data_IF_514609444817
#
_entry.id   IF_514609444817
#
_cell.length_a   1.000
_cell.length_b   1.000
_cell.length_c   1.000
_cell.angle_alpha   90.00
_cell.angle_beta   90.00
_cell.angle_gamma   90.00
#
_symmetry.space_group_name_H-M   'P 1'
#
loop_
_entity.id
_entity.type
_entity.pdbx_description
1 polymer ?
#
# COMPACT_ATOMS: atom_id res chain seq x y z
N UNK A 1 8.27 -5.30 -19.19
CA UNK A 1 7.58 -6.41 -17.82
C UNK A 1 6.41 -6.25 -17.51
N UNK A 2 6.27 -4.80 -17.93
CA UNK A 2 4.67 -4.46 -16.50
C UNK A 2 3.88 -4.71 -18.41
N UNK A 3 3.31 -4.81 -19.42
CA UNK A 3 2.89 -4.83 -20.33
C UNK A 3 3.09 -6.54 -20.68
N UNK A 4 3.88 -7.31 -20.35
CA UNK A 4 3.96 -8.72 -21.03
C UNK A 4 2.51 -9.52 -20.79
N UNK A 5 1.88 -9.78 -20.00
CA UNK A 5 0.56 -10.41 -19.68
C UNK A 5 -0.28 -9.81 -20.48
N UNK A 6 -0.23 -8.76 -20.66
CA UNK A 6 -1.26 -7.94 -21.86
C UNK A 6 -0.94 -8.34 -23.08
N UNK A 7 0.35 -8.60 -23.86
CA UNK A 7 0.83 -8.78 -24.59
C UNK A 7 0.43 -10.42 -25.11
N UNK A 8 1.02 -11.29 -23.79
CA UNK A 8 0.94 -12.37 -24.00
C UNK A 8 -0.72 -12.59 -24.19
N UNK A 9 -1.86 -12.03 -23.27
CA UNK A 9 -3.24 -12.56 -23.68
C UNK A 9 -3.81 -12.05 -25.11
N UNK A 10 -2.75 -10.91 -25.60
CA UNK A 10 -3.13 -10.18 -27.16
C UNK A 10 -2.62 -11.20 -28.59
N UNK A 11 -1.53 -11.82 -28.08
CA UNK A 11 -1.05 -12.96 -29.00
C UNK A 11 -1.83 -14.25 -28.70
N UNK A 12 -2.40 -14.91 -27.83
CA UNK A 12 -3.04 -15.93 -27.74
C UNK A 12 -4.87 -15.68 -28.01
N UNK A 13 -5.20 -14.70 -28.26
CA UNK A 13 -6.84 -13.97 -28.94
C UNK A 13 -5.97 -14.13 -30.47
N UNK A 14 -4.78 -13.95 -30.91
CA UNK A 14 -4.79 -14.11 -32.11
C UNK A 14 -3.95 -15.52 -32.62
N UNK A 15 -4.42 -16.24 -31.80
CA UNK A 15 -4.08 -17.74 -31.83
C UNK A 15 -2.40 -17.65 -32.00
N UNK A 16 -1.57 -17.01 -31.73
CA UNK A 16 -0.19 -16.61 -31.90
C UNK A 16 0.85 -17.15 -30.65
N UNK A 17 -0.03 -17.43 -29.20
CA UNK A 17 0.63 -17.89 -28.23
C UNK A 17 -0.72 -18.97 -27.35
N UNK A 18 0.37 -19.89 -26.54
CA UNK A 18 -0.54 -20.24 -25.90
C UNK A 18 -0.43 -20.19 -24.11
N UNK A 19 -1.30 -20.56 -22.96
CA UNK A 19 -1.29 -20.36 -21.99
C UNK A 19 -0.25 -20.43 -20.91
N UNK A 20 0.55 -20.87 -21.56
CA UNK A 20 2.08 -21.10 -20.53
C UNK A 20 2.74 -19.87 -21.49
N UNK A 21 2.75 -19.24 -22.13
CA UNK A 21 3.39 -18.07 -22.89
C UNK A 21 4.39 -18.34 -23.94
N UNK A 22 4.27 -19.60 -24.58
CA UNK A 22 4.99 -19.95 -25.99
C UNK A 22 4.25 -19.05 -26.54
N UNK A 23 5.23 -18.67 -27.24
CA UNK A 23 4.57 -17.57 -28.59
C UNK A 23 5.22 -18.05 -29.66
N UNK A 24 4.71 -17.79 -31.12
CA UNK A 24 4.89 -17.90 -32.65
C UNK A 24 5.64 -16.63 -33.11
N UNK A 25 5.85 -15.68 -32.47
CA UNK A 25 6.43 -14.98 -32.27
C UNK A 25 7.41 -14.28 -31.43
N UNK A 26 8.92 -13.46 -31.65
CA UNK A 26 9.97 -13.58 -30.80
C UNK A 26 9.36 -12.51 -30.04
N UNK A 27 9.42 -12.18 -28.44
CA UNK A 27 9.33 -11.35 -27.77
C UNK A 27 10.71 -11.16 -26.81
N UNK A 28 10.82 -10.08 -26.87
CA UNK A 28 12.31 -9.39 -25.74
C UNK A 28 11.37 -8.65 -24.58
N UNK A 29 11.83 -9.05 -23.37
CA UNK A 29 10.86 -8.94 -22.13
C UNK A 29 12.45 -8.12 -21.35
N UNK A 30 11.94 -6.69 -21.32
CA UNK A 30 12.48 -6.06 -20.93
C UNK A 30 11.96 -5.50 -19.23
N UNK A 31 13.15 -6.86 -18.02
CA UNK A 31 12.75 -6.84 -17.18
C UNK A 31 13.50 -5.72 -16.26
N UNK A 32 14.44 -5.33 -16.60
CA UNK A 32 15.30 -4.39 -16.19
C UNK A 32 15.12 -3.05 -17.64
N UNK A 33 13.99 -2.25 -17.40
CA UNK A 33 13.80 -0.91 -18.10
C UNK A 33 14.76 0.22 -18.69
N UNK A 34 15.22 1.03 -17.51
CA UNK A 34 16.32 1.62 -17.47
C UNK A 34 17.54 1.04 -16.44
N UNK A 35 18.56 1.07 -16.95
CA UNK A 35 19.20 1.76 -17.95
C UNK A 35 18.81 0.76 -19.05
N UNK A 36 18.76 0.82 -20.24
CA UNK A 36 18.79 -0.45 -21.40
C UNK A 36 20.35 -1.30 -21.41
N UNK A 37 20.04 -2.60 -21.69
CA UNK A 37 21.42 -3.17 -22.34
C UNK A 37 21.96 -2.85 -23.46
N UNK A 38 22.50 -2.36 -24.28
CA UNK A 38 22.67 -2.31 -25.50
C UNK A 38 22.93 -3.20 -26.34
N UNK A 39 23.59 -4.38 -25.80
CA UNK A 39 24.03 -5.32 -26.20
C UNK A 39 23.08 -6.55 -26.05
N UNK A 40 21.59 -6.75 -25.42
CA UNK A 40 20.36 -7.23 -25.21
C UNK A 40 19.49 -6.90 -26.34
N UNK A 41 19.38 -5.26 -26.67
CA UNK A 41 18.46 -4.89 -27.51
C UNK A 41 19.59 -5.26 -28.91
N UNK A 42 20.76 -4.76 -29.10
CA UNK A 42 21.37 -5.12 -30.33
C UNK A 42 20.88 -6.44 -30.80
N UNK A 43 21.12 -8.18 -29.92
CA UNK A 43 21.23 -9.13 -30.10
C UNK A 43 19.51 -9.58 -30.10
N UNK A 44 19.06 -8.63 -29.78
CA UNK A 44 17.01 -9.15 -30.07
C UNK A 44 17.03 -8.99 -31.51
N UNK A 45 17.54 -7.50 -31.62
CA UNK A 45 17.00 -6.87 -33.06
C UNK A 45 17.69 -7.11 -34.90
N UNK A 46 19.09 -7.61 -34.16
CA UNK A 46 19.68 -7.60 -35.70
C UNK A 46 19.05 -8.61 -36.13
N UNK A 47 18.55 -9.97 -35.88
CA UNK A 47 18.21 -10.83 -36.90
C UNK A 47 16.90 -10.34 -37.29
N UNK A 48 16.09 -9.49 -37.24
CA UNK A 48 15.02 -8.86 -37.50
C UNK A 48 14.69 -7.76 -38.94
N UNK A 49 13.91 -7.87 -39.14
CA UNK A 49 13.49 -6.34 -39.82
C UNK A 49 12.70 -5.57 -39.49
N UNK A 50 11.59 -5.98 -38.52
CA UNK A 50 10.80 -5.08 -38.01
C UNK A 50 10.63 -5.20 -36.84
N UNK A 51 10.51 -4.36 -35.79
CA UNK A 51 10.25 -4.65 -34.27
C UNK A 51 9.50 -3.44 -33.48
N UNK A 52 8.25 -4.16 -33.07
CA UNK A 52 7.10 -3.58 -32.27
C UNK A 52 7.56 -3.66 -30.89
N UNK A 53 8.18 -2.03 -30.05
CA UNK A 53 8.26 -1.68 -29.23
C UNK A 53 6.53 -1.27 -28.25
N UNK A 54 6.20 -1.79 -27.21
CA UNK A 54 5.16 -2.01 -26.58
C UNK A 54 5.79 -0.99 -25.29
N UNK A 55 5.62 0.32 -25.16
CA UNK A 55 6.58 1.29 -24.17
C UNK A 55 4.96 2.29 -23.48
N UNK A 56 4.55 1.94 -22.51
CA UNK A 56 3.73 2.86 -22.27
C UNK A 56 4.11 4.06 -21.49
N UNK A 57 3.12 5.30 -21.96
CA UNK A 57 3.53 6.58 -21.00
C UNK A 57 4.36 7.63 -22.03
N UNK A 58 4.15 8.64 -21.96
CA UNK A 58 5.19 9.80 -22.51
C UNK A 58 6.06 10.50 -21.88
N UNK A 59 7.45 11.43 -22.36
CA UNK A 59 7.90 10.88 -23.83
C UNK A 59 8.08 9.62 -23.63
N UNK A 60 8.06 9.02 -25.07
CA UNK A 60 8.81 7.82 -25.08
C UNK A 60 10.01 7.44 -25.06
N UNK A 61 10.80 7.64 -23.86
CA UNK A 61 12.19 7.37 -23.54
C UNK A 61 12.75 6.15 -23.89
N UNK A 62 12.00 4.79 -23.56
CA UNK A 62 12.49 3.55 -24.36
C UNK A 62 12.93 3.39 -25.84
N UNK A 63 11.49 3.95 -26.40
CA UNK A 63 11.82 4.38 -27.85
C UNK A 63 12.86 5.33 -28.35
N UNK A 64 13.07 6.44 -28.14
CA UNK A 64 14.40 7.21 -28.19
C UNK A 64 15.57 6.17 -27.89
N UNK A 65 15.51 5.59 -26.88
CA UNK A 65 16.99 5.47 -26.29
C UNK A 65 17.33 4.15 -27.12
N UNK A 66 16.22 2.80 -27.64
CA UNK A 66 16.60 1.86 -28.93
C UNK A 66 17.07 2.35 -30.31
N UNK A 67 16.52 3.65 -30.28
CA UNK A 67 16.74 4.19 -31.57
C UNK A 67 18.12 4.40 -32.03
N UNK A 68 18.47 5.14 -30.63
CA UNK A 68 20.12 5.61 -30.88
C UNK A 68 21.08 4.68 -31.00
N UNK A 69 21.00 3.53 -29.95
CA UNK A 69 21.47 2.22 -29.62
C UNK A 69 21.43 1.54 -30.84
N UNK A 70 20.19 1.21 -31.89
CA UNK A 70 20.24 0.06 -32.97
C UNK A 70 21.42 1.22 -34.39
N UNK A 71 21.14 2.52 -34.17
CA UNK A 71 21.63 3.72 -35.38
C UNK A 71 23.43 3.67 -35.07
N UNK A 72 23.98 3.97 -33.79
CA UNK A 72 25.26 3.53 -33.31
C UNK A 72 25.61 2.31 -33.51
N UNK A 73 25.06 1.30 -33.68
CA UNK A 73 25.31 -0.08 -33.92
C UNK A 73 25.18 -0.10 -35.48
N UNK A 74 24.64 0.50 -36.22
CA UNK A 74 24.46 0.37 -37.58
C UNK A 74 23.84 -0.85 -38.32
N UNK A 75 22.87 -0.84 -36.97
CA UNK A 75 21.59 -1.93 -37.44
C UNK A 75 20.27 -1.50 -38.11
N UNK A 76 20.03 -2.19 -38.90
CA UNK A 76 19.05 -2.01 -40.14
C UNK A 76 17.67 -1.89 -39.69
N UNK A 77 17.54 -2.81 -38.97
CA UNK A 77 15.78 -3.02 -38.14
C UNK A 77 15.43 -1.93 -37.91
N UNK A 78 14.30 -1.69 -38.25
CA UNK A 78 13.24 -0.79 -37.93
C UNK A 78 12.07 -0.82 -36.55
N UNK A 79 12.48 0.00 -36.01
CA UNK A 79 11.53 -0.20 -34.61
C UNK A 79 10.29 0.70 -34.96
N UNK A 80 9.24 0.05 -34.23
CA UNK A 80 7.83 0.83 -34.24
C UNK A 80 7.39 0.77 -32.91
N UNK A 81 7.30 2.02 -32.40
CA UNK A 81 6.32 2.02 -31.13
C UNK A 81 5.25 3.42 -31.08
N UNK A 82 5.25 4.54 -31.03
CA UNK A 82 3.86 5.39 -31.07
C UNK A 82 3.35 5.76 -32.63
N UNK A 83 4.08 4.97 -33.57
CA UNK A 83 3.54 5.31 -34.63
C UNK A 83 2.16 4.32 -34.64
N UNK A 84 2.31 3.01 -34.30
CA UNK A 84 0.87 1.94 -33.91
C UNK A 84 0.37 2.61 -32.68
N UNK A 85 1.11 2.37 -31.63
CA UNK A 85 0.00 2.37 -30.44
C UNK A 85 0.08 3.88 -29.82
N UNK A 86 -1.06 4.19 -29.44
CA UNK A 86 -1.08 5.38 -29.07
C UNK A 86 -0.51 5.83 -28.08
N UNK A 87 0.06 7.37 -28.40
CA UNK A 87 0.61 8.99 -27.21
C UNK A 87 0.45 8.27 -26.18
N UNK A 88 -0.62 8.40 -25.83
CA UNK A 88 -1.56 8.77 -24.10
C UNK A 88 -2.65 7.92 -23.86
N UNK A 89 -2.61 7.68 -22.48
CA UNK A 89 -3.72 6.88 -21.78
C UNK A 89 -2.94 5.67 -21.77
N UNK A 90 -3.58 4.72 -20.97
CA UNK A 90 -3.47 3.30 -20.51
C UNK A 90 -3.42 2.10 -21.90
N UNK A 91 -2.54 1.54 -21.75
CA UNK A 91 -2.16 0.35 -22.85
C UNK A 91 -3.31 -1.22 -22.37
N UNK A 92 -4.81 -0.65 -22.00
CA UNK A 92 -5.52 -2.05 -22.47
C UNK A 92 -5.52 -3.11 -22.93
N UNK A 93 -5.90 -4.34 -22.91
CA UNK A 93 -5.49 -5.30 -23.65
C UNK A 93 -6.48 -4.98 -24.79
N UNK A 94 -7.22 -4.58 -25.11
CA UNK A 94 -8.03 -3.79 -26.38
C UNK A 94 -6.81 -2.92 -27.35
N UNK A 95 -6.00 -2.21 -26.66
CA UNK A 95 -5.34 -1.25 -27.67
C UNK A 95 -3.96 -1.97 -27.63
N UNK A 96 -3.39 -2.74 -26.83
CA UNK A 96 -2.31 -3.63 -27.37
C UNK A 96 -3.06 -4.30 -28.24
N UNK A 97 -3.68 -5.35 -28.26
CA UNK A 97 -4.80 -6.54 -28.98
C UNK A 97 -4.52 -5.54 -30.63
N UNK A 98 -5.17 -4.29 -30.59
CA UNK A 98 -5.10 -3.64 -31.89
C UNK A 98 -3.62 -3.24 -32.64
N UNK A 99 -2.55 -2.76 -31.53
CA UNK A 99 -1.41 -2.14 -32.22
C UNK A 99 -0.53 -3.41 -32.35
N UNK A 100 -1.11 -4.57 -31.76
CA UNK A 100 -0.24 -5.73 -32.25
C UNK A 100 -1.07 -6.16 -33.52
N UNK A 101 -2.18 -6.26 -33.83
CA UNK A 101 -2.85 -7.07 -35.02
C UNK A 101 -2.51 -6.09 -36.05
N UNK A 102 -2.58 -4.44 -35.99
CA UNK A 102 -2.02 -3.86 -36.94
C UNK A 102 -0.50 -3.93 -37.66
N UNK A 103 0.04 -4.34 -36.62
CA UNK A 103 0.91 -4.13 -36.70
C UNK A 103 2.19 -5.24 -37.42
N UNK A 104 1.12 -6.76 -37.39
CA UNK A 104 1.27 -7.72 -38.02
C UNK A 104 0.68 -8.26 -39.56
N UNK A 105 -0.72 -7.22 -39.35
CA UNK A 105 -1.15 -6.66 -40.93
C UNK A 105 -0.35 -6.12 -41.90
N UNK A 106 0.36 -5.03 -40.68
CA UNK A 106 1.39 -4.24 -41.91
C UNK A 106 2.54 -5.16 -42.13
N UNK A 107 3.12 -5.67 -41.57
CA UNK A 107 3.84 -6.79 -41.95
C UNK A 107 3.81 -8.33 -41.59
N UNK A 108 3.06 -9.08 -42.93
CA UNK A 108 2.72 -10.23 -42.67
C UNK A 108 3.98 -11.14 -42.79
N UNK A 109 4.05 -11.47 -41.82
CA UNK A 109 5.58 -13.39 -42.13
C UNK A 109 4.68 -14.25 -42.64
N UNK A 110 5.55 -15.00 -43.36
CA UNK A 110 4.76 -16.54 -44.04
C UNK A 110 4.86 -17.31 -42.51
N UNK A 111 3.70 -18.26 -42.60
CA UNK A 111 3.68 -18.99 -41.59
C UNK A 111 2.81 -18.35 -40.51
N UNK A 112 2.92 -17.14 -40.60
CA UNK A 112 2.20 -16.56 -38.89
C UNK A 112 0.74 -16.83 -39.86
N UNK A 113 -0.44 -16.79 -39.08
CA UNK A 113 -1.60 -16.79 -39.22
C UNK A 113 -2.43 -16.15 -38.28
N UNK A 114 -3.40 -15.16 -38.24
CA UNK A 114 -3.84 -14.13 -37.89
C UNK A 114 -5.68 -14.90 -37.11
N UNK A 115 -5.81 -15.01 -36.11
CA UNK A 115 -7.20 -15.22 -36.04
C UNK A 115 -8.27 -13.73 -35.79
N UNK A 116 -7.56 -12.56 -36.00
CA UNK A 116 -8.13 -11.08 -35.84
C UNK A 116 -7.32 -10.26 -36.65
N UNK A 117 -8.72 -9.84 -37.50
CA UNK A 117 -8.32 -8.48 -38.17
C UNK A 117 -8.42 -7.69 -37.68
N UNK A 118 -7.80 -5.94 -37.69
CA UNK A 118 -7.90 -4.80 -37.27
C UNK A 118 -9.14 -4.64 -37.12
N UNK A 119 -9.72 -4.46 -37.92
CA UNK A 119 -11.62 -4.54 -38.35
C UNK A 119 -12.41 -4.88 -37.06
N UNK A 120 -12.36 -6.86 -36.74
CA UNK A 120 -12.92 -7.00 -36.13
C UNK A 120 -12.61 -6.93 -34.56
N UNK A 121 -11.09 -6.65 -33.92
CA UNK A 121 -10.66 -6.01 -32.78
C UNK A 121 -11.13 -5.02 -32.71
N UNK A 122 -10.99 -3.81 -33.80
CA UNK A 122 -11.88 -2.52 -33.69
C UNK A 122 -13.64 -2.56 -33.12
N UNK A 123 -14.45 -3.60 -33.25
CA UNK A 123 -15.51 -3.87 -33.09
C UNK A 123 -15.44 -3.93 -31.59
N UNK A 124 -14.47 -5.22 -31.16
CA UNK A 124 -14.73 -5.19 -29.84
C UNK A 124 -14.98 -3.69 -28.65
N UNK A 125 -14.79 -2.80 -29.06
CA UNK A 125 -14.98 -1.67 -28.54
C UNK A 125 -16.04 -1.09 -28.16
N UNK A 126 -17.28 -1.96 -28.19
CA UNK A 126 -18.50 -1.89 -27.96
C UNK A 126 -18.65 -1.33 -26.48
N UNK A 127 -19.16 -0.19 -25.81
CA UNK A 127 -19.63 -0.24 -24.71
C UNK A 127 -19.96 -1.28 -24.12
N UNK A 128 -19.38 -1.52 -22.48
CA UNK A 128 -19.61 -2.71 -21.78
C UNK A 128 -21.29 -2.73 -21.46
N UNK A 129 -22.01 -3.55 -22.10
CA UNK A 129 -23.64 -3.15 -21.88
C UNK A 129 -23.82 -3.62 -20.58
N UNK A 130 -24.86 -2.93 -20.15
CA UNK A 130 -25.02 -3.14 -18.59
C UNK A 130 -24.64 -4.44 -18.23
N UNK A 131 -25.14 -5.45 -18.78
CA UNK A 131 -25.33 -6.55 -18.35
C UNK A 131 -24.03 -7.46 -18.36
N UNK A 132 -23.23 -7.17 -19.05
CA UNK A 132 -22.20 -7.29 -19.29
C UNK A 132 -21.32 -7.07 -17.72
N UNK A 133 -21.39 -5.84 -17.75
CA UNK A 133 -20.64 -5.10 -16.69
C UNK A 133 -21.67 -5.29 -15.14
N UNK A 134 -22.55 -6.03 -14.81
CA UNK A 134 -23.19 -6.54 -14.23
C UNK A 134 -22.74 -7.90 -13.44
N UNK A 135 -22.75 -9.10 -14.67
CA UNK A 135 -22.15 -10.28 -14.78
C UNK A 135 -20.95 -10.34 -14.38
N UNK A 136 -19.97 -9.08 -14.90
CA UNK A 136 -18.37 -8.98 -14.23
C UNK A 136 -18.60 -8.38 -12.68
N UNK A 137 -19.20 -7.30 -12.37
CA UNK A 137 -19.72 -7.08 -10.88
C UNK A 137 -19.62 -8.49 -9.82
N UNK A 138 -20.63 -9.62 -10.37
CA UNK A 138 -20.78 -10.56 -9.77
C UNK A 138 -19.49 -11.81 -9.79
N UNK A 139 -18.47 -11.64 -10.65
CA UNK A 139 -18.10 -13.06 -10.95
C UNK A 139 -16.44 -12.15 -10.55
N UNK A 140 -16.39 -11.11 -10.79
CA UNK A 140 -14.71 -10.41 -10.53
C UNK A 140 -15.12 -9.66 -9.23
N UNK A 141 -14.08 -10.47 -7.55
CA UNK A 141 -13.99 -9.63 -6.70
C UNK A 141 -13.09 -8.16 -6.85
N UNK A 142 -13.74 -7.29 -6.21
CA UNK A 142 -12.95 -6.32 -5.99
C UNK A 142 -11.88 -6.12 -5.59
N UNK A 143 -10.69 -5.30 -5.98
CA UNK A 143 -9.51 -4.96 -5.66
C UNK A 143 -9.12 -3.56 -5.26
N UNK A 144 -9.94 -3.38 -3.82
CA UNK A 144 -9.51 -1.82 -3.72
C UNK A 144 -8.42 -1.64 -3.40
N UNK A 145 -8.11 -0.19 -3.61
CA UNK A 145 -6.37 0.16 -2.79
C UNK A 145 -6.21 -0.16 -1.41
N UNK A 146 -5.47 -0.60 -0.50
CA UNK A 146 -5.68 -1.17 0.64
C UNK A 146 -4.32 -1.08 1.16
N UNK A 147 -3.75 -0.88 2.45
CA UNK A 147 -2.26 -1.16 3.45
C UNK A 147 -2.69 -2.32 4.28
N UNK A 148 -1.26 -2.70 4.48
CA UNK A 148 -1.11 -4.06 4.59
C UNK A 148 -1.85 -4.37 6.13
N UNK A 149 -2.36 -5.59 6.64
CA UNK A 149 -2.01 -6.08 7.87
C UNK A 149 -1.30 -5.21 8.55
N UNK A 150 -1.71 -4.81 9.94
CA UNK A 150 -0.81 -4.06 10.65
C UNK A 150 0.41 -2.86 10.17
N UNK A 151 -0.33 -1.99 9.02
CA UNK A 151 0.58 -1.10 8.32
C UNK A 151 0.20 -0.50 9.78
N UNK A 152 1.58 0.66 9.82
CA UNK A 152 1.56 1.49 10.64
C UNK A 152 0.79 2.76 9.85
N UNK A 153 0.23 3.37 9.47
CA UNK A 153 -0.27 4.68 8.74
C UNK A 153 -1.79 4.20 8.88
N UNK A 154 -2.14 2.80 9.08
CA UNK A 154 -3.61 2.97 9.77
C UNK A 154 -3.69 4.06 10.59
N UNK A 155 -3.33 3.49 11.59
CA UNK A 155 -3.51 4.11 13.66
C UNK A 155 -3.62 5.72 12.76
N UNK A 156 -2.75 6.27 12.18
CA UNK A 156 -2.81 7.72 11.83
C UNK A 156 -3.54 8.42 10.81
N UNK A 157 -4.15 7.44 10.02
CA UNK A 157 -5.69 7.79 9.43
C UNK A 157 -6.66 7.91 10.26
N UNK A 158 -6.93 6.62 11.36
CA UNK A 158 -7.84 6.64 12.08
C UNK A 158 -7.88 7.99 13.00
N UNK A 159 -6.52 8.02 13.44
CA UNK A 159 -6.53 9.72 14.26
C UNK A 159 -6.85 10.73 13.61
N UNK A 160 -6.61 10.97 12.34
CA UNK A 160 -7.29 11.95 11.51
C UNK A 160 -8.64 12.25 11.44
N UNK A 161 -9.14 10.88 11.06
CA UNK A 161 -10.38 10.61 10.67
C UNK A 161 -11.50 10.89 11.84
N UNK A 162 -10.69 10.57 13.17
CA UNK A 162 -11.41 11.02 14.35
C UNK A 162 -11.18 12.69 14.98
N UNK A 163 -10.19 13.48 14.74
CA UNK A 163 -9.85 15.11 15.12
C UNK A 163 -10.83 15.82 13.70
N UNK A 164 -10.77 14.79 12.57
CA UNK A 164 -11.86 15.78 11.86
C UNK A 164 -13.88 16.02 12.22
N UNK A 165 -13.99 14.87 13.40
CA UNK A 165 -15.74 14.66 13.95
C UNK A 165 -15.21 16.02 14.68
N UNK A 166 -14.16 16.50 15.01
CA UNK A 166 -14.28 18.13 16.28
C UNK A 166 -14.07 19.14 15.52
N UNK A 167 -13.00 19.18 14.40
CA UNK A 167 -12.61 20.14 13.66
C UNK A 167 -13.07 20.45 12.61
N UNK A 168 -13.94 19.46 11.44
CA UNK A 168 -14.05 19.74 10.09
C UNK A 168 -13.32 19.00 9.21
N UNK A 169 -13.65 18.95 8.34
CA UNK A 169 -13.21 18.43 7.25
C UNK A 169 -11.20 18.91 6.72
N UNK A 170 -10.47 18.14 6.22
CA UNK A 170 -9.03 19.10 6.30
C UNK A 170 -8.38 18.96 4.58
N UNK A 171 -8.50 20.17 4.09
CA UNK A 171 -7.32 19.61 2.56
C UNK A 171 -6.40 18.86 2.84
N UNK A 172 -5.84 17.59 2.77
CA UNK A 172 -4.85 16.94 2.95
C UNK A 172 -3.98 17.04 1.57
N UNK A 173 -3.29 17.14 1.11
CA UNK A 173 -2.01 16.82 -0.08
C UNK A 173 -1.10 15.92 0.30
N UNK A 174 -1.43 14.45 -0.53
CA UNK A 174 -0.47 13.42 -0.42
C UNK A 174 0.71 13.64 -1.65
N UNK A 175 1.30 12.53 -0.97
CA UNK A 175 2.70 12.10 -1.94
C UNK A 175 2.23 10.91 -2.65
N UNK A 176 3.16 10.45 -3.50
CA UNK A 176 2.71 8.88 -4.11
C UNK A 176 3.39 8.05 -2.79
N UNK A 177 3.22 6.68 -2.43
CA UNK A 177 3.69 6.11 -1.11
C UNK A 177 2.43 5.49 -1.21
N UNK A 178 2.49 4.92 0.08
CA UNK A 178 1.55 3.98 0.45
C UNK A 178 0.39 4.87 1.28
N UNK A 179 0.46 5.99 1.70
CA UNK A 179 -0.45 6.44 2.36
C UNK A 179 -1.21 7.63 1.19
N UNK A 180 -1.18 7.25 -0.34
CA UNK A 180 -1.81 7.88 -1.31
C UNK A 180 -3.32 6.77 -1.37
N UNK A 181 -3.39 5.64 -0.63
CA UNK A 181 -4.62 4.57 -0.45
C UNK A 181 -5.39 5.02 0.08
N UNK A 182 -5.18 5.63 1.24
CA UNK A 182 -6.22 6.24 2.33
C UNK A 182 -7.10 6.89 1.51
N UNK A 183 -7.09 7.58 0.01
CA UNK A 183 -8.11 8.01 -0.31
C UNK A 183 -9.34 7.58 -0.95
N UNK A 184 -8.82 6.19 -0.77
CA UNK A 184 -10.48 5.23 -0.83
C UNK A 184 -11.02 5.13 0.53
N UNK A 185 -11.93 3.97 0.21
CA UNK A 185 -12.89 3.17 1.16
C UNK A 185 -11.52 2.49 2.23
N UNK A 186 -11.78 2.34 3.78
CA UNK A 186 -12.41 2.75 4.44
C UNK A 186 -12.27 4.28 4.84
N UNK A 187 -10.90 5.14 4.67
CA UNK A 187 -10.36 6.14 5.30
C UNK A 187 -11.19 7.47 4.09
N UNK A 188 -10.81 7.22 3.07
CA UNK A 188 -11.80 8.77 2.32
C UNK A 188 -11.05 9.77 2.73
N UNK A 189 -9.68 9.82 3.20
CA UNK A 189 -8.95 11.09 3.08
C UNK A 189 -7.85 11.26 2.09
N UNK A 190 -8.09 12.36 1.82
CA UNK A 190 -7.05 12.69 0.14
C UNK A 190 -7.66 13.44 -0.49
N UNK A 191 -7.00 14.73 -0.95
CA UNK A 191 -7.61 15.98 -2.02
C UNK A 191 -6.78 16.23 -3.24
N UNK A 192 -5.40 15.74 -3.14
CA UNK A 192 -4.58 16.45 -4.31
C UNK A 192 -3.36 15.22 -3.82
N UNK A 193 -2.80 14.83 -5.05
CA UNK A 193 -1.16 14.15 -5.06
C UNK A 193 -0.75 14.28 -6.44
N UNK A 194 0.61 15.19 -6.12
CA UNK A 194 1.24 15.62 -7.01
C UNK A 194 2.94 14.95 -7.48
N UNK A 195 3.13 14.12 -7.06
CA UNK A 195 4.29 13.46 -7.23
C UNK A 195 5.07 12.86 -5.60
N UNK A 196 5.78 12.28 -6.05
CA UNK A 196 7.17 12.00 -4.77
C UNK A 196 7.96 12.78 -4.13
N UNK A 197 7.18 13.15 -2.88
CA UNK A 197 8.21 14.18 -2.29
C UNK A 197 7.28 15.86 -2.55
N UNK A 198 6.40 16.14 -3.13
CA UNK A 198 5.78 17.45 -3.39
C UNK A 198 4.80 17.63 -2.51
N UNK A 199 3.91 17.04 -1.90
CA UNK A 199 2.96 17.22 -1.35
C UNK A 199 2.92 18.55 -0.19
N UNK A 200 4.12 18.84 0.36
CA UNK A 200 4.19 19.83 0.65
C UNK A 200 4.10 21.11 -0.08
N UNK A 201 5.09 20.84 -1.29
CA UNK A 201 5.45 22.14 -2.52
C UNK A 201 3.80 22.26 -2.52
N UNK A 202 2.80 20.97 -3.25
CA UNK A 202 1.24 21.56 -3.67
C UNK A 202 1.00 22.11 -3.02
N UNK A 203 0.51 21.57 -1.29
CA UNK A 203 -0.35 22.36 -0.43
C UNK A 203 -0.03 23.57 -0.53
N UNK A 204 1.07 23.84 -1.21
CA UNK A 204 1.72 25.64 -0.43
C UNK A 204 0.47 26.96 -1.29
N UNK A 205 0.59 25.97 -2.40
CA UNK A 205 -0.02 27.02 -3.53
C UNK A 205 -1.52 27.57 -3.32
N UNK A 206 -2.58 26.31 -2.06
CA UNK A 206 -3.53 27.20 -2.13
C UNK A 206 -4.04 27.19 -0.64
N UNK A 207 -3.26 27.26 0.07
CA UNK A 207 -3.30 27.22 1.72
C UNK A 207 -3.89 28.88 1.99
N UNK A 208 -4.12 29.73 1.15
CA UNK A 208 -4.52 31.18 1.22
C UNK A 208 -5.96 30.98 0.50
N UNK A 209 -6.77 30.01 0.39
CA UNK A 209 -7.96 29.67 0.15
C UNK A 209 -8.65 28.84 0.91
N UNK A 210 -7.83 28.09 1.67
CA UNK A 210 -8.46 27.32 2.88
C UNK A 210 -8.99 27.97 4.70
N UNK A 211 -9.72 27.43 4.86
CA UNK A 211 -10.28 28.32 6.24
C UNK A 211 -9.53 27.76 7.60
N UNK A 212 -9.00 26.24 7.17
CA UNK A 212 -7.98 25.69 8.45
C UNK A 212 -6.57 25.09 7.51
N UNK A 213 -5.50 25.37 8.63
CA UNK A 213 -3.95 24.60 8.12
C UNK A 213 -4.41 23.29 7.32
N UNK A 214 -3.93 23.65 6.20
CA UNK A 214 -3.57 22.93 5.41
C UNK A 214 -2.86 21.00 5.66
N UNK A 215 -3.03 20.02 5.53
CA UNK A 215 -2.44 18.63 6.27
C UNK A 215 -1.30 18.75 4.89
N UNK A 216 -0.12 17.96 4.87
CA UNK A 216 0.62 17.68 4.00
C UNK A 216 1.20 15.70 4.43
N UNK A 217 0.87 15.04 3.56
CA UNK A 217 1.18 13.55 4.20
C UNK A 217 2.27 13.47 2.85
N UNK A 218 3.40 13.21 3.79
CA UNK A 218 4.82 12.60 2.97
C UNK A 218 5.30 11.29 3.52
N UNK A 219 6.42 10.51 2.74
CA UNK A 219 6.57 8.98 3.00
C UNK A 219 8.00 9.59 3.46
N UNK A 220 8.64 9.13 4.20
CA UNK A 220 9.71 9.28 4.37
C UNK A 220 11.32 9.02 3.07
N UNK A 221 11.15 8.28 2.43
CA UNK A 221 11.40 8.09 0.95
C UNK A 221 10.77 9.52 0.35
N UNK A 222 10.00 10.12 0.29
CA UNK A 222 9.82 10.91 -0.39
C UNK A 222 10.56 12.78 0.19
N UNK A 223 10.42 12.34 1.68
CA UNK A 223 11.24 13.62 2.31
C UNK A 223 12.40 13.76 2.18
N UNK A 224 12.99 12.00 1.90
CA UNK A 224 15.03 12.40 1.03
C UNK A 224 14.83 12.65 -0.21
N UNK A 225 14.07 12.15 -0.70
CA UNK A 225 14.15 12.24 -2.81
C UNK A 225 14.02 14.06 -3.03
N UNK A 226 12.86 14.48 -2.32
CA UNK A 226 12.86 15.79 -2.91
C UNK A 226 12.18 16.51 -1.66
N UNK A 227 11.69 16.16 -0.81
CA UNK A 227 10.42 16.75 -0.14
C UNK A 227 11.98 17.90 1.08
N UNK A 228 12.58 17.26 1.22
CA UNK A 228 13.50 18.14 2.12
C UNK A 228 13.70 19.72 1.40
N UNK A 229 14.46 19.59 0.24
CA UNK A 229 14.35 21.32 -0.38
C UNK A 229 13.51 21.91 -1.23
N UNK A 230 12.58 20.83 -1.64
CA UNK A 230 11.27 21.42 -2.28
C UNK A 230 10.52 21.94 -1.72
N UNK A 231 10.32 20.87 -0.60
CA UNK A 231 9.11 21.09 0.43
C UNK A 231 9.70 22.19 1.76
N UNK A 232 10.46 21.14 2.64
CA UNK A 232 10.39 22.21 4.35
C UNK A 232 11.02 23.13 3.77
N UNK A 233 12.36 23.65 3.35
CA UNK A 233 13.33 24.48 2.85
C UNK A 233 12.29 25.64 2.30
N UNK A 234 11.74 25.30 1.23
CA UNK A 234 10.75 26.24 0.70
C UNK A 234 9.48 26.73 1.72
N UNK A 235 9.07 25.79 2.49
CA UNK A 235 8.11 26.25 3.48
C UNK A 235 8.60 27.14 4.41
N UNK A 236 9.78 26.71 5.20
CA UNK A 236 10.06 27.81 6.08
C UNK A 236 10.72 28.92 5.39
N UNK A 237 11.32 29.50 4.50
CA UNK A 237 11.57 30.28 3.88
C UNK A 237 10.38 30.97 3.25
N UNK A 238 9.55 30.67 2.73
CA UNK A 238 8.34 31.62 2.74
C UNK A 238 6.80 31.49 4.10
N UNK A 239 7.87 31.20 5.30
CA UNK A 239 7.11 30.78 6.49
C UNK A 239 5.23 30.32 5.93
N UNK A 240 5.21 29.32 5.83
CA UNK A 240 4.34 28.63 5.33
C UNK A 240 3.79 27.68 6.51
N UNK A 241 2.73 28.14 7.19
CA UNK A 241 1.64 27.86 8.24
C UNK A 241 0.93 26.88 8.05
N UNK A 242 1.47 25.47 7.64
CA UNK A 242 0.68 24.22 7.56
C UNK A 242 1.44 23.21 8.33
N UNK A 243 0.82 22.04 8.18
CA UNK A 243 1.26 20.94 8.87
C UNK A 243 1.24 19.75 7.87
N UNK A 244 2.74 19.17 8.44
CA UNK A 244 3.48 18.17 7.40
C UNK A 244 3.52 17.30 8.11
N UNK A 245 3.41 15.87 8.00
CA UNK A 245 3.13 14.36 8.47
C UNK A 245 4.50 13.93 7.84
N UNK A 246 5.13 13.59 8.37
CA UNK A 246 6.04 12.80 7.66
C UNK A 246 6.29 11.40 8.43
N UNK A 247 5.87 10.54 7.32
CA UNK A 247 5.29 8.56 7.68
C UNK A 247 6.98 8.23 7.70
N UNK A 248 7.47 7.64 9.24
CA UNK A 248 8.53 7.26 8.85
C UNK A 248 8.47 6.20 9.11
N UNK A 249 8.33 5.39 8.13
CA UNK A 249 8.77 3.73 8.02
C UNK A 249 9.69 2.82 7.84
N UNK A 250 10.85 3.53 7.65
CA UNK A 250 12.14 3.04 7.13
C UNK A 250 12.32 2.59 5.63
N UNK A 251 11.77 2.84 4.77
CA UNK A 251 11.43 1.85 3.22
C UNK A 251 11.23 3.02 2.46
N UNK A 252 11.23 2.72 0.76
CA UNK A 252 10.74 3.18 0.05
C UNK A 252 9.22 2.11 -0.08
N UNK A 253 8.35 2.07 0.70
CA UNK A 253 7.36 0.86 0.96
C UNK A 253 6.81 0.45 -0.09
N UNK A 254 6.02 0.85 -0.49
CA UNK A 254 4.92 1.37 -1.60
C UNK A 254 5.99 0.83 -3.41
N UNK A 255 6.98 1.14 -3.31
CA UNK A 255 7.93 0.19 -4.63
C UNK A 255 8.61 -0.91 -4.44
N UNK A 256 8.19 -1.65 -2.88
CA UNK A 256 8.85 -2.95 -3.13
C UNK A 256 9.77 -2.90 -1.77
N UNK A 257 9.95 -1.74 -0.62
CA UNK A 257 11.05 -1.66 0.47
C UNK A 257 11.89 -1.78 -0.32
N UNK A 258 12.92 -0.54 -0.77
CA UNK A 258 14.03 -0.20 -1.27
C UNK A 258 14.73 0.47 0.12
N UNK A 259 15.78 -0.01 0.39
CA UNK A 259 16.76 1.04 1.07
C UNK A 259 16.79 2.65 1.01
N UNK A 260 16.35 3.24 1.77
CA UNK A 260 16.30 5.13 2.05
C UNK A 260 17.24 5.20 3.69
N UNK A 261 17.69 6.43 3.20
CA UNK A 261 18.51 7.06 4.59
C UNK A 261 17.67 6.60 5.92
N UNK A 262 16.29 6.95 5.82
CA UNK A 262 15.71 6.12 7.22
C UNK A 262 15.64 4.66 7.38
N UNK A 263 16.55 3.95 6.78
CA UNK A 263 16.62 2.54 7.11
C UNK A 263 17.31 1.98 8.24
N UNK A 264 16.63 1.28 8.95
CA UNK A 264 16.81 0.84 10.03
C UNK A 264 17.33 0.10 10.27
N UNK A 265 18.85 -0.38 10.10
CA UNK A 265 19.75 -1.46 10.46
C UNK A 265 18.62 -2.43 11.76
N UNK A 266 18.77 -3.61 11.00
CA UNK A 266 17.86 -4.97 11.97
C UNK A 266 18.44 -5.78 13.35
N UNK A 267 19.44 -4.54 13.57
CA UNK A 267 20.32 -4.84 15.13
C UNK A 267 20.20 -4.58 16.50
N UNK A 268 19.46 -4.26 16.89
CA UNK A 268 18.68 -3.56 18.27
C UNK A 268 17.73 -2.87 17.67
N UNK A 269 16.47 -3.89 18.58
CA UNK A 269 15.22 -3.65 18.87
C UNK A 269 14.07 -2.84 17.81
N UNK A 270 12.82 -4.00 17.29
CA UNK A 270 12.12 -3.52 16.04
C UNK A 270 11.14 -3.46 17.52
N UNK A 271 10.58 -1.85 17.73
CA UNK A 271 9.41 -1.71 18.68
C UNK A 271 8.49 -0.49 17.78
N UNK A 272 7.08 -1.10 17.37
CA UNK A 272 5.97 -0.45 17.29
C UNK A 272 5.14 -1.57 17.38
N UNK A 273 5.12 -2.07 18.13
CA UNK A 273 3.18 -2.87 18.13
C UNK A 273 2.78 -1.87 19.76
N UNK A 274 1.78 -2.12 19.60
CA UNK A 274 1.23 -1.16 21.07
C UNK A 274 2.27 -1.68 22.44
N UNK A 275 2.59 -3.23 22.31
CA UNK A 275 3.81 -3.36 23.41
C UNK A 275 5.28 -2.87 23.56
N UNK A 276 5.10 -1.54 23.21
CA UNK A 276 6.42 -1.23 22.79
C UNK A 276 6.76 0.52 23.27
N UNK A 277 6.61 0.60 24.48
CA UNK A 277 6.79 2.04 25.18
C UNK A 277 8.07 2.49 24.32
N UNK A 278 9.31 2.59 23.58
CA UNK A 278 10.53 3.27 23.11
C UNK A 278 10.90 2.25 22.24
N UNK A 279 10.70 3.22 20.85
CA UNK A 279 11.84 2.83 19.27
C UNK A 279 13.03 3.33 19.94
N UNK A 280 14.39 2.34 20.66
CA UNK A 280 15.79 2.94 20.07
C UNK A 280 15.43 2.93 18.48
N UNK A 281 15.80 4.13 17.81
CA UNK A 281 15.78 4.06 16.34
C UNK A 281 16.85 4.93 16.17
N UNK A 282 17.99 4.09 15.82
CA UNK A 282 19.67 4.61 15.71
C UNK A 282 19.68 5.18 14.43
N UNK A 283 18.99 6.71 13.89
CA UNK A 283 19.08 6.91 12.80
C UNK A 283 20.07 8.26 12.66
N UNK A 284 21.06 7.13 11.35
CA UNK A 284 22.49 7.79 10.82
C UNK A 284 21.94 9.58 10.24
N UNK A 285 20.88 9.26 9.58
CA UNK A 285 20.48 10.84 9.01
C UNK A 285 18.80 10.87 9.79
N UNK A 286 18.99 11.77 10.61
CA UNK A 286 17.69 11.99 11.51
C UNK A 286 16.92 13.18 10.44
N UNK A 287 15.19 12.36 10.41
CA UNK A 287 14.54 13.64 9.79
C UNK A 287 14.47 15.00 10.45
N UNK A 288 14.30 14.46 11.99
CA UNK A 288 14.17 15.13 13.00
C UNK A 288 15.36 16.62 12.56
N UNK A 289 16.25 15.71 12.89
CA UNK A 289 17.35 17.13 13.06
C UNK A 289 17.66 17.60 11.22
N UNK A 290 17.29 16.79 10.67
CA UNK A 290 17.13 17.99 9.48
C UNK A 290 15.92 18.91 8.98
N UNK A 291 14.93 18.40 9.69
CA UNK A 291 14.02 19.69 9.69
C UNK A 291 14.62 20.59 9.96
N UNK A 292 15.20 20.39 11.22
CA UNK A 292 15.50 22.19 12.73
C UNK A 292 16.46 22.42 11.75
N UNK A 293 17.67 21.53 10.96
CA UNK A 293 18.82 22.35 9.86
C UNK A 293 18.19 23.23 8.61
N UNK A 294 16.85 22.56 8.37
CA UNK A 294 16.22 23.46 7.53
C UNK A 294 15.33 24.80 8.19
N UNK A 295 15.30 24.73 9.51
CA UNK A 295 15.05 26.19 10.36
C UNK A 295 13.48 26.07 11.03
N UNK A 296 13.00 24.82 10.93
CA UNK A 296 11.85 24.12 11.56
C UNK A 296 11.45 24.18 12.93
N UNK A 297 10.94 24.86 13.63
CA UNK A 297 10.73 24.74 15.26
C UNK A 297 9.88 24.41 15.99
N UNK A 298 8.69 24.23 14.83
CA UNK A 298 7.79 23.18 15.80
C UNK A 298 8.01 21.61 15.37
N UNK A 299 8.47 20.72 15.70
CA UNK A 299 8.70 19.17 15.73
C UNK A 299 8.27 18.30 16.59
N UNK A 300 7.57 17.54 16.53
CA UNK A 300 7.16 16.00 17.19
C UNK A 300 6.89 14.95 16.68
N UNK A 301 7.35 13.88 17.43
CA UNK A 301 8.03 12.72 16.57
C UNK A 301 7.05 11.56 17.65
N UNK A 302 6.27 11.11 17.09
CA UNK A 302 5.15 10.14 17.56
C UNK A 302 4.87 9.15 17.13
N UNK A 303 4.79 7.97 18.12
CA UNK A 303 4.17 6.36 17.16
C UNK A 303 3.39 6.43 16.75
N UNK A 304 2.94 5.76 15.70
CA UNK A 304 1.41 5.70 14.60
C UNK A 304 0.76 5.18 15.73
N UNK A 305 1.49 4.17 16.24
CA UNK A 305 0.36 3.15 17.30
C UNK A 305 -0.15 3.81 18.62
N UNK A 306 0.06 4.64 18.86
CA UNK A 306 -0.37 5.95 19.67
C UNK A 306 -1.63 6.39 19.30
N UNK A 307 -2.36 6.33 19.52
CA UNK A 307 -3.33 7.02 18.32
C UNK A 307 -3.74 8.47 18.89
N UNK A 308 -3.72 8.08 20.58
CA UNK A 308 -4.81 9.47 21.52
C UNK A 308 -3.14 10.24 21.05
N UNK A 309 -2.24 9.82 20.89
CA UNK A 309 -1.06 10.59 21.12
C UNK A 309 -0.80 11.09 19.80
N UNK A 310 -1.36 10.85 18.49
CA UNK A 310 -1.42 11.32 17.41
C UNK A 310 -2.60 12.46 17.41
N UNK A 311 -3.84 11.60 17.65
CA UNK A 311 -4.66 12.98 17.89
C UNK A 311 -4.45 14.65 18.49
N UNK A 312 -3.68 13.90 19.78
CA UNK A 312 -3.16 14.88 20.77
C UNK A 312 -2.19 15.87 19.88
N UNK A 313 -1.29 15.49 19.64
CA UNK A 313 -0.49 15.98 18.46
C UNK A 313 -0.96 16.87 17.29
N UNK A 314 -1.75 16.29 16.22
CA UNK A 314 -2.85 16.77 15.71
C UNK A 314 -3.63 17.74 15.71
N UNK A 315 -4.32 17.80 17.32
CA UNK A 315 -4.76 19.26 17.05
C UNK A 315 -4.03 20.29 18.10
N UNK A 316 -3.05 19.94 18.59
CA UNK A 316 -2.06 20.96 18.86
C UNK A 316 -1.58 21.60 17.46
N UNK A 317 -1.15 21.00 16.66
CA UNK A 317 -0.31 21.42 15.45
C UNK A 317 -1.74 22.44 14.83
N UNK A 318 -2.56 21.60 14.64
CA UNK A 318 -3.85 22.80 13.76
C UNK A 318 -4.32 23.63 14.18
N UNK A 319 -4.52 23.86 15.87
CA UNK A 319 -4.74 24.75 16.16
C UNK A 319 -3.88 25.97 17.19
N UNK A 320 -2.82 25.26 17.35
CA UNK A 320 -1.67 26.42 17.76
C UNK A 320 -1.59 27.70 16.99
N UNK A 321 -1.51 28.61 17.99
CA UNK A 321 -1.14 29.91 17.11
C UNK A 321 0.53 30.23 17.04
N UNK A 322 1.70 29.13 17.37
CA UNK A 322 3.02 29.56 17.12
C UNK A 322 2.94 29.39 15.39
N UNK A 323 3.67 30.17 14.80
CA UNK A 323 3.95 30.85 13.21
C UNK A 323 4.77 29.94 12.83
N UNK A 324 4.40 29.78 11.41
CA UNK A 324 4.84 28.42 10.22
C UNK A 324 5.26 26.76 10.59
N UNK A 325 6.08 26.33 9.64
CA UNK A 325 5.57 25.26 9.61
C UNK A 325 5.36 23.84 10.68
N UNK A 326 4.89 22.87 10.80
CA UNK A 326 3.94 21.94 11.87
C UNK A 326 4.89 20.53 11.70
N UNK A 327 5.81 19.98 11.96
CA UNK A 327 5.99 19.11 11.39
C UNK A 327 5.83 18.11 12.14
N UNK A 328 5.14 16.54 11.54
CA UNK A 328 5.06 15.14 12.52
C UNK A 328 5.54 14.08 12.10
N UNK A 329 6.75 13.89 12.74
CA UNK A 329 7.21 12.63 12.30
C UNK A 329 6.79 11.61 13.04
N UNK A 330 5.84 10.80 12.19
CA UNK A 330 4.98 9.79 12.57
C UNK A 330 5.71 8.27 12.62
N UNK A 331 6.31 8.17 13.16
CA UNK A 331 6.85 6.61 13.82
C UNK A 331 5.98 5.39 13.56
N UNK A 332 6.57 4.29 12.74
CA UNK A 332 6.21 2.67 12.83
C UNK A 332 7.12 2.32 11.69
N UNK A 333 7.42 1.31 11.64
CA UNK A 333 8.17 0.32 10.64
C UNK A 333 6.96 -0.50 9.73
N UNK A 334 7.57 -0.13 8.47
CA UNK A 334 6.86 -1.01 7.52
C UNK A 334 6.53 -2.64 8.12
N UNK A 335 4.96 -2.70 7.83
CA UNK A 335 4.54 -4.14 8.60
C UNK A 335 5.08 -4.87 6.99
N UNK A 336 5.27 -5.01 6.23
CA UNK A 336 5.06 -5.63 5.29
C UNK A 336 6.77 -6.19 5.12
N UNK A 337 7.85 -5.59 5.20
CA UNK A 337 9.21 -5.49 5.42
C UNK A 337 9.54 -5.92 6.52
N UNK A 338 9.03 -5.63 7.82
CA UNK A 338 8.70 -6.81 9.39
C UNK A 338 8.75 -7.59 9.14
N UNK A 339 7.46 -8.56 8.37
CA UNK A 339 7.15 -9.65 8.62
C UNK A 339 7.92 -10.51 7.62
N UNK A 340 8.58 -9.89 6.87
CA UNK A 340 9.73 -10.48 5.44
C UNK A 340 10.69 -11.19 6.53
N UNK A 341 10.88 -10.30 7.24
CA UNK A 341 12.96 -10.26 8.04
C UNK A 341 11.90 -11.32 9.49
N UNK A 342 11.07 -11.34 10.16
CA UNK A 342 10.58 -11.98 11.49
C UNK A 342 10.16 -13.14 10.97
N UNK A 343 9.12 -13.79 9.75
CA UNK A 343 8.47 -14.94 9.96
C UNK A 343 9.55 -16.24 9.67
N UNK A 344 10.97 -15.62 8.74
CA UNK A 344 11.39 -16.67 8.37
C UNK A 344 12.49 -16.78 10.29
N UNK A 345 12.77 -16.08 11.35
CA UNK A 345 13.13 -16.30 12.47
C UNK A 345 12.00 -16.80 13.22
N UNK A 346 11.21 -16.31 13.52
CA UNK A 346 9.87 -17.25 14.45
C UNK A 346 9.90 -18.88 13.89
N UNK A 347 9.51 -19.01 12.88
CA UNK A 347 9.65 -20.05 11.85
C UNK A 347 10.83 -21.22 12.56
N UNK A 348 12.00 -20.75 12.35
CA UNK A 348 13.51 -21.20 12.74
C UNK A 348 13.11 -21.59 14.33
N UNK A 349 12.59 -20.45 15.39
CA UNK A 349 12.77 -20.76 16.34
C UNK A 349 11.92 -21.18 17.24
N UNK A 350 10.35 -21.88 16.33
CA UNK A 350 9.75 -22.86 16.81
C UNK A 350 10.33 -23.74 16.22
N UNK A 351 11.13 -24.03 14.85
CA UNK A 351 11.29 -25.49 14.74
C UNK A 351 12.58 -25.93 15.54
N UNK A 352 13.20 -25.14 16.33
CA UNK A 352 14.53 -25.32 17.18
C UNK A 352 14.00 -25.58 18.34
N UNK A 353 12.55 -25.76 18.76
CA UNK A 353 11.69 -25.95 19.93
C UNK A 353 11.99 -25.40 20.82
N UNK A 354 12.17 -23.95 20.64
CA UNK A 354 12.48 -22.56 21.53
C UNK A 354 10.64 -21.90 21.80
N UNK A 355 10.69 -21.84 22.76
CA UNK A 355 9.31 -21.24 23.74
C UNK A 355 9.26 -20.18 22.52
N UNK A 356 8.25 -19.83 21.86
CA UNK A 356 8.00 -18.95 20.86
C UNK A 356 6.34 -18.19 21.20
N UNK A 357 6.12 -16.97 21.29
CA UNK A 357 4.83 -16.60 21.58
C UNK A 357 4.01 -15.49 20.41
N UNK A 358 3.15 -15.83 19.93
CA UNK A 358 2.55 -14.66 18.47
C UNK A 358 1.32 -14.38 19.27
N UNK A 359 1.00 -12.95 19.01
CA UNK A 359 -0.32 -12.21 19.93
C UNK A 359 -1.15 -12.22 18.68
N UNK A 360 -2.22 -12.46 18.89
CA UNK A 360 -3.77 -11.83 18.08
C UNK A 360 -4.79 -11.44 18.61
N UNK A 361 -5.58 -10.53 17.87
CA UNK A 361 -6.59 -10.23 18.94
C UNK A 361 -7.65 -11.03 17.99
N UNK A 362 -8.99 -10.70 19.20
CA UNK A 362 -10.17 -11.73 18.77
C UNK A 362 -11.03 -10.67 19.37
N UNK A 363 -12.33 -11.27 18.51
CA UNK A 363 -13.64 -10.60 18.84
C UNK A 363 -14.52 -11.33 19.47
N UNK A 364 -15.07 -11.12 20.63
CA UNK A 364 -16.23 -11.56 21.26
C UNK A 364 -17.37 -11.80 20.40
N UNK A 365 -17.88 -12.95 20.28
CA UNK A 365 -19.58 -12.48 19.30
C UNK A 365 -20.49 -12.22 20.05
N UNK A 366 -20.89 -12.43 21.87
CA UNK A 366 -21.43 -11.82 22.97
C UNK A 366 -21.79 -10.74 22.97
N UNK A 367 -20.50 -10.13 23.37
CA UNK A 367 -20.12 -8.13 23.17
C UNK A 367 -20.37 -7.62 22.39
N UNK A 368 -20.06 -8.44 20.60
CA UNK A 368 -20.23 -7.24 19.52
C UNK A 368 -21.24 -6.61 18.96
N UNK A 369 -22.04 -5.78 19.45
CA UNK A 369 -22.65 -4.72 19.13
C UNK A 369 -23.51 -4.69 17.46
N UNK A 370 -22.06 -5.54 16.35
CA UNK A 370 -22.34 -5.64 14.73
C UNK A 370 -22.71 -4.24 13.88
N UNK A 371 -22.03 -3.31 14.91
CA UNK A 371 -22.12 -2.01 13.98
C UNK A 371 -21.08 -1.66 13.17
N UNK A 372 -19.91 -3.13 13.37
CA UNK A 372 -18.90 -2.88 12.07
C UNK A 372 -18.11 -1.48 11.79
N UNK A 373 -18.09 -0.45 13.15
CA UNK A 373 -17.56 0.65 13.35
C UNK A 373 -15.72 0.13 13.33
N UNK A 374 -15.85 -0.77 14.15
CA UNK A 374 -13.72 -1.01 14.16
C UNK A 374 -13.43 -1.40 12.63
N UNK A 375 -14.09 -2.03 11.56
CA UNK A 375 -13.58 -2.30 10.21
C UNK A 375 -13.76 -1.24 9.53
N UNK A 376 -14.66 0.21 9.69
CA UNK A 376 -14.72 1.36 9.00
C UNK A 376 -13.47 2.16 9.79
N UNK A 377 -13.24 2.35 10.78
CA UNK A 377 -12.39 2.99 11.56
C UNK A 377 -10.82 2.50 11.33
N UNK A 378 -10.60 1.41 11.22
CA UNK A 378 -9.16 0.53 11.72
C UNK A 378 -8.69 0.10 9.98
N UNK A 379 -9.80 -0.10 9.16
CA UNK A 379 -9.95 -0.87 7.65
C UNK A 379 -9.04 -1.75 7.81
N UNK A 380 -8.91 -2.39 8.67
CA UNK A 380 -7.78 -3.89 8.56
C UNK A 380 -7.83 -4.60 7.91
N UNK A 381 -7.25 -5.48 6.72
CA UNK A 381 -7.78 -6.89 5.41
C UNK A 381 -8.09 -8.35 6.71
N UNK A 382 -8.00 -7.85 7.99
CA UNK A 382 -7.82 -9.28 8.70
C UNK A 382 -9.14 -9.18 9.58
N UNK A 383 -9.83 -7.73 9.72
CA UNK A 383 -10.91 -7.44 10.28
C UNK A 383 -11.93 -7.17 9.69
N UNK A 384 -12.96 -8.53 9.49
CA UNK A 384 -14.15 -8.78 8.34
C UNK A 384 -14.87 -9.44 9.37
N UNK A 385 -16.32 -9.59 8.50
CA UNK A 385 -17.28 -10.12 8.99
C UNK A 385 -17.37 -11.99 9.16
N UNK A 386 -18.46 -12.41 9.81
CA UNK A 386 -18.81 -13.84 9.59
C UNK A 386 -20.43 -13.86 10.42
N UNK A 387 -20.86 -14.58 9.70
CA UNK A 387 -22.42 -15.53 10.39
C UNK A 387 -22.36 -14.97 12.12
N UNK A 388 -23.89 -14.63 12.67
CA UNK A 388 -23.48 -14.13 13.53
C UNK A 388 -24.14 -15.67 14.67
N UNK A 389 -23.49 -16.49 15.62
CA UNK A 389 -23.90 -17.40 16.46
C UNK A 389 -25.03 -17.12 17.19
N UNK A 390 -25.27 -16.50 17.20
CA UNK A 390 -26.68 -16.39 18.10
C UNK A 390 -27.79 -15.99 17.00
N UNK A 391 -28.99 -17.13 16.28
CA UNK A 391 -29.87 -17.58 16.07
C UNK A 391 -30.72 -16.47 15.81
N UNK A 392 -31.30 -15.27 16.90
CA UNK A 392 -31.79 -14.40 17.22
C UNK A 392 -31.47 -13.35 17.07
N UNK A 393 -29.98 -13.03 16.29
CA UNK A 393 -29.91 -11.94 16.04
C UNK A 393 -29.42 -12.01 14.62
N UNK A 394 -29.60 -11.48 13.80
CA UNK A 394 -29.51 -11.09 11.77
C UNK A 394 -27.94 -11.05 11.70
N UNK A 395 -27.78 -9.49 12.31
CA UNK A 395 -26.81 -8.60 12.09
C UNK A 395 -25.21 -9.46 12.12
N UNK A 396 -24.28 -9.53 11.27
CA UNK A 396 -23.37 -10.22 11.68
C UNK A 396 -22.21 -10.03 12.38
N UNK A 397 -21.28 -10.83 13.06
CA UNK A 397 -20.43 -10.01 13.65
C UNK A 397 -19.24 -9.58 12.72
N UNK A 398 -18.47 -8.63 13.51
CA UNK A 398 -17.10 -8.56 13.44
C UNK A 398 -15.96 -9.74 13.99
N UNK A 399 -15.01 -10.17 13.17
CA UNK A 399 -14.23 -11.69 13.28
C UNK A 399 -12.89 -10.91 12.74
N UNK A 400 -11.89 -11.47 13.77
CA UNK A 400 -10.46 -11.31 13.11
C UNK A 400 -9.74 -12.84 12.61
N UNK A 401 -9.47 -12.54 11.53
CA UNK A 401 -8.76 -13.65 10.60
C UNK A 401 -7.93 -14.25 10.76
N UNK A 402 -6.91 -15.38 10.37
CA UNK A 402 -5.34 -15.78 11.13
C UNK A 402 -4.53 -14.82 10.17
N UNK A 403 -4.55 -13.68 9.39
CA UNK A 403 -3.89 -13.06 8.64
C UNK A 403 -3.47 -11.94 9.91
N UNK A 404 -4.10 -11.67 10.97
CA UNK A 404 -4.07 -10.78 12.28
C UNK A 404 -2.39 -11.10 12.12
N UNK A 405 -1.69 -9.90 12.31
CA UNK A 405 -0.33 -9.56 13.10
C UNK A 405 -0.22 -9.24 14.31
N UNK A 406 -1.00 -9.45 15.38
CA UNK A 406 -1.23 -9.06 16.56
C UNK A 406 -0.68 -7.41 16.47
N UNK A 407 -1.03 -6.25 15.90
CA UNK A 407 -0.23 -5.25 15.90
C UNK A 407 -1.21 -3.93 17.16
N UNK A 408 -2.19 -4.53 17.42
CA UNK A 408 -2.87 -3.62 18.34
C UNK A 408 -4.06 -2.79 17.74
N UNK A 409 -3.71 -2.26 16.66
CA UNK A 409 -4.26 -1.29 16.43
C UNK A 409 -5.66 -0.97 16.80
N UNK A 410 -6.71 -2.28 16.36
CA UNK A 410 -7.77 -2.60 16.44
C UNK A 410 -8.31 -1.77 17.89
N UNK A 411 -7.50 -2.54 18.98
CA UNK A 411 -8.16 -2.35 20.04
C UNK A 411 -7.65 -0.73 20.56
N UNK A 412 -6.57 -0.72 20.48
CA UNK A 412 -6.17 0.95 20.16
C UNK A 412 -7.92 2.25 19.81
N UNK A 413 -7.97 1.46 18.99
CA UNK A 413 -9.20 2.58 18.32
C UNK A 413 -10.64 2.19 18.90
N UNK A 414 -10.91 1.16 19.57
CA UNK A 414 -11.96 0.91 20.44
C UNK A 414 -12.19 1.51 21.81
N UNK A 415 -10.80 1.93 22.10
CA UNK A 415 -10.34 2.64 23.36
C UNK A 415 -10.74 4.22 22.61
N UNK A 416 -9.86 4.55 21.72
CA UNK A 416 -9.85 6.17 21.37
C UNK A 416 -11.17 6.54 20.80
N UNK A 417 -11.51 5.61 20.11
CA UNK A 417 -13.14 5.90 19.85
C UNK A 417 -14.49 5.45 20.22
N UNK A 418 -14.37 4.72 21.71
CA UNK A 418 -14.97 4.46 22.14
C UNK A 418 -16.16 3.46 21.68
N UNK A 419 -15.64 2.40 21.18
CA UNK A 419 -16.45 1.14 20.54
C UNK A 419 -17.18 0.45 21.70
N UNK A 420 -17.64 -0.59 21.14
CA UNK A 420 -17.74 -1.86 21.51
C UNK A 420 -16.70 -2.37 22.31
N UNK A 421 -16.50 -3.07 23.57
CA UNK A 421 -15.30 -3.51 23.74
C UNK A 421 -15.44 -4.96 23.71
N UNK A 422 -15.21 -5.74 22.67
CA UNK A 422 -15.10 -6.69 22.04
C UNK A 422 -14.42 -7.38 21.82
N UNK A 423 -12.87 -6.52 21.80
CA UNK A 423 -11.92 -7.15 21.31
C UNK A 423 -11.35 -7.75 22.52
N UNK A 424 -10.03 -9.05 22.76
CA UNK A 424 -9.92 -9.53 23.58
C UNK A 424 -8.55 -10.03 22.84
N UNK A 425 -7.05 -10.03 23.20
CA UNK A 425 -5.86 -10.46 22.86
C UNK A 425 -5.41 -11.74 23.26
N UNK A 426 -4.96 -12.76 22.44
CA UNK A 426 -4.91 -14.08 22.68
C UNK A 426 -3.43 -14.31 22.03
N UNK A 427 -2.56 -15.08 22.87
CA UNK A 427 -1.17 -15.26 22.81
C UNK A 427 -1.03 -16.84 22.58
N UNK A 428 -0.51 -17.11 21.39
CA UNK A 428 -0.15 -18.40 20.74
C UNK A 428 0.84 -18.54 21.33
N UNK A 429 1.19 -19.64 21.98
CA UNK A 429 2.45 -20.47 22.44
C UNK A 429 2.94 -21.32 21.48
N UNK A 430 4.16 -21.47 21.12
CA UNK A 430 4.53 -22.48 20.25
C UNK A 430 5.69 -23.14 21.42
N UNK A 431 6.15 -24.68 21.21
CA UNK A 431 6.97 -25.11 22.46
C UNK A 431 6.55 -24.57 23.84
N UNK A 432 5.14 -24.65 24.59
CA UNK A 432 5.19 -24.52 26.01
C UNK A 432 5.99 -24.68 26.78
N UNK A 433 6.55 -24.59 27.70
CA UNK A 433 7.34 -24.64 28.56
C UNK A 433 6.18 -26.02 30.13
N UNK A 434 6.81 -26.39 30.94
CA UNK A 434 5.83 -26.81 31.86
C UNK A 434 5.17 -26.18 32.76
N UNK A 435 5.57 -24.75 32.94
CA UNK A 435 4.62 -23.88 33.35
C UNK A 435 3.48 -23.02 32.66
N UNK A 436 3.80 -22.77 31.42
CA UNK A 436 2.73 -22.26 30.52
C UNK A 436 1.78 -23.80 30.72
N UNK A 437 1.87 -24.97 30.63
CA UNK A 437 1.30 -26.10 30.67
C UNK A 437 0.12 -26.07 31.76
N UNK A 438 1.18 -25.64 33.03
CA UNK A 438 0.74 -25.93 34.63
C UNK A 438 -0.26 -24.82 34.76
N UNK A 439 -0.50 -23.57 34.05
CA UNK A 439 -1.11 -22.11 34.29
C UNK A 439 -2.15 -22.80 33.24
N UNK A 440 -1.85 -23.33 31.79
CA UNK A 440 -3.09 -23.56 31.23
C UNK A 440 -4.52 -24.43 31.62
N UNK A 441 -3.52 -25.30 32.92
CA UNK A 441 -4.23 -26.20 33.42
C UNK A 441 -5.20 -26.04 34.50
N UNK A 442 -4.75 -24.97 35.23
CA UNK A 442 -5.16 -24.10 36.28
C UNK A 442 -6.19 -23.17 35.43
N UNK A 443 -6.15 -22.76 34.53
CA UNK A 443 -7.11 -21.73 33.85
C UNK A 443 -8.53 -22.39 33.33
N UNK A 444 -8.29 -23.73 32.65
CA UNK A 444 -8.83 -24.36 32.37
C UNK A 444 -9.90 -25.19 33.39
N UNK A 445 -9.53 -25.91 34.43
CA UNK A 445 -10.09 -25.95 35.35
C UNK A 445 -10.90 -24.88 36.53
N UNK A 446 -10.29 -23.66 36.31
CA UNK A 446 -11.16 -22.53 37.01
C UNK A 446 -12.53 -22.16 35.87
N UNK A 447 -11.85 -22.20 34.76
CA UNK A 447 -13.53 -21.43 33.84
C UNK A 447 -14.30 -22.59 33.73
N UNK A 448 -13.96 -23.59 33.49
CA UNK A 448 -15.17 -25.28 33.71
C UNK A 448 -15.29 -24.75 35.31
N UNK A 449 -15.03 -24.54 36.40
CA UNK A 449 -16.07 -24.26 37.15
C UNK A 449 -16.58 -23.56 37.47
N UNK A 450 -16.30 -22.33 36.96
CA UNK A 450 -17.00 -21.09 36.36
C UNK A 450 -18.23 -21.07 35.53
N UNK A 451 -18.40 -22.12 34.37
CA UNK A 451 -19.13 -22.26 33.14
C UNK A 451 -20.34 -22.98 33.77
N UNK A 452 -19.33 -24.19 34.85
CA UNK A 452 -20.45 -24.58 35.34
C UNK A 452 -21.82 -24.40 36.47
N UNK A 453 -21.08 -23.32 37.32
CA UNK A 453 -22.19 -22.26 38.06
C UNK A 453 -22.63 -21.30 37.11
N UNK A 454 -22.21 -20.91 35.52
CA UNK A 454 -23.78 -20.50 35.02
C UNK A 454 -24.56 -20.99 34.09
N UNK A 455 -24.33 -22.50 34.05
CA UNK A 455 -25.50 -23.49 33.43
C UNK A 455 -26.01 -23.86 34.54
N UNK A 456 -25.78 -23.67 35.81
CA UNK A 456 -27.01 -24.15 37.11
C UNK A 456 -27.44 -22.73 37.18
N UNK A 457 -27.51 -21.55 37.26
CA UNK A 457 -27.64 -20.43 37.66
C UNK A 457 -28.92 -19.87 36.42
N UNK A 458 -28.39 -20.18 35.46
CA UNK A 458 -29.34 -20.36 33.87
C UNK A 458 -30.28 -21.39 33.57
N UNK A 459 -30.50 -22.29 34.93
CA UNK A 459 -31.15 -23.28 34.68
C UNK A 459 -32.60 -23.18 35.72
N UNK A 460 -32.31 -22.02 36.36
CA UNK A 460 -33.39 -21.63 37.29
C UNK A 460 -34.34 -20.38 36.52
#
# INVERSE_FOLDING_TARGET
GGSYNTVIRALERQGLADCFGNTDVPIYVLNVAYPLIPEEVIRFCESKKQVLLIEEGQPEYIEHSMFSILRKADIDTRLYGKEILPGAGEYTGQITLLGITEFLERFPVEGLNLQLTSTEVRDFQKVLVAEDSQLLAQNVPPRPSGLCTGCPERPMFSAIKQVQKDLGEFHISSDIGCHSFATLAPFNLGNTIMGYGLSLASSSSIRTALPHKAISIMGDGGFWHNGLTSGVTSAVFNKHDGVLIIVNNGYAAATGGQDIPSLVQPNRLIATTMDTDKASRLDQQSIDEACRGAGVKWIRTVSTYSIDKMKATLREALTTGEPGLKVIIAEGECMLNRQRRIKPLIKKSINDGRRTVRSRFVIDAETCTGDHACIRLSGCPSLTIKPNPDPLREDPVSYVDNSCVGCGVCGENVHSAVLCPSFSRVDLIYNPSAWDRFIARVRRRVISWMQDDQLAANSL
#
